data_IF_443382179528
#
_entry.id   IF_443382179528
#
_cell.length_a   1.000
_cell.length_b   1.000
_cell.length_c   1.000
_cell.angle_alpha   90.00
_cell.angle_beta   90.00
_cell.angle_gamma   90.00
#
_symmetry.space_group_name_H-M   'P 1'
#
loop_
_entity.id
_entity.type
_entity.pdbx_description
1 polymer ?
#
# COMPACT_ATOMS: atom_id res chain seq x y z
N UNK A 1 -17.04 7.03 6.82
CA UNK A 1 -17.83 6.62 5.49
C UNK A 1 -17.30 6.79 4.75
N UNK A 2 -16.61 6.04 3.01
CA UNK A 2 -16.11 6.35 1.92
C UNK A 2 -17.52 6.70 1.47
N UNK A 3 -18.23 7.58 0.78
CA UNK A 3 -19.74 7.69 -0.33
C UNK A 3 -19.49 6.81 -1.34
N UNK A 4 -20.21 5.87 -1.70
CA UNK A 4 -20.50 4.47 -2.48
C UNK A 4 -19.87 5.33 -4.14
N UNK A 5 -19.50 6.10 -4.09
CA UNK A 5 -19.00 7.24 -5.75
C UNK A 5 -17.06 7.56 -5.06
N UNK A 6 -16.88 7.68 -4.39
CA UNK A 6 -15.59 8.22 -4.26
C UNK A 6 -14.26 6.90 -4.85
N UNK A 7 -13.56 7.41 -6.18
CA UNK A 7 -12.63 6.96 -6.79
C UNK A 7 -11.22 6.83 -5.54
N UNK A 8 -11.08 5.71 -5.26
CA UNK A 8 -9.48 4.97 -4.26
C UNK A 8 -8.52 5.22 -4.88
N UNK A 9 -7.38 5.88 -4.75
CA UNK A 9 -5.99 5.58 -5.53
C UNK A 9 -5.25 4.83 -4.20
N UNK A 10 -4.72 4.41 -4.67
CA UNK A 10 -3.73 3.66 -4.26
C UNK A 10 -2.05 4.53 -4.50
N UNK A 11 -1.11 4.59 -3.51
CA UNK A 11 0.21 5.11 -3.61
C UNK A 11 1.34 4.42 -3.14
N UNK A 12 2.06 4.39 -3.27
CA UNK A 12 3.34 3.64 -2.28
C UNK A 12 4.49 4.68 -1.55
N UNK A 13 4.24 4.89 -0.43
CA UNK A 13 4.83 6.30 0.37
C UNK A 13 3.54 7.41 1.01
N UNK A 14 4.27 7.66 2.08
CA UNK A 14 3.24 8.68 2.82
C UNK A 14 3.54 9.86 2.27
N UNK A 15 4.58 10.10 2.11
CA UNK A 15 4.93 11.62 1.78
C UNK A 15 4.42 11.98 -0.08
N UNK A 16 4.18 10.65 -0.73
CA UNK A 16 3.53 10.36 -2.21
C UNK A 16 1.91 10.80 -2.20
N UNK A 17 1.54 9.63 -1.18
CA UNK A 17 0.37 10.28 -0.76
C UNK A 17 -0.23 11.65 -0.39
N UNK A 18 0.62 12.38 0.42
CA UNK A 18 -0.17 13.79 0.94
C UNK A 18 0.44 14.88 -0.33
N UNK A 19 1.59 14.62 -1.33
CA UNK A 19 1.51 15.27 -2.87
C UNK A 19 0.57 14.77 -3.57
N UNK A 20 -0.09 13.77 -3.67
CA UNK A 20 -1.45 13.09 -4.90
C UNK A 20 -2.83 13.51 -4.41
N UNK A 21 -3.18 13.56 -2.48
CA UNK A 21 -3.95 14.44 -1.81
C UNK A 21 -4.33 15.84 -2.40
N UNK A 22 -3.14 16.69 -2.47
CA UNK A 22 -3.26 18.24 -2.97
C UNK A 22 -3.52 18.13 -4.22
N UNK A 23 -2.91 17.39 -5.12
CA UNK A 23 -2.86 17.51 -6.62
C UNK A 23 -4.54 17.15 -7.04
N UNK A 24 -5.14 16.09 -6.19
CA UNK A 24 -6.08 16.09 -6.21
C UNK A 24 -7.09 16.99 -6.04
N UNK A 25 -7.10 17.59 -5.41
CA UNK A 25 -7.51 19.16 -4.41
C UNK A 25 -7.49 19.98 -5.59
N UNK A 26 -6.15 20.49 -5.82
CA UNK A 26 -5.89 21.18 -7.12
C UNK A 26 -6.86 21.15 -8.34
N UNK A 27 -6.45 20.13 -8.49
CA UNK A 27 -7.66 18.78 -9.89
C UNK A 27 -9.35 19.41 -10.14
N UNK A 28 -9.79 19.51 -8.73
CA UNK A 28 -10.84 19.61 -8.54
C UNK A 28 -11.78 17.68 -8.26
N UNK A 29 -10.73 17.29 -8.05
CA UNK A 29 -11.25 16.02 -7.93
C UNK A 29 -11.28 15.31 -6.90
N UNK A 30 -12.37 14.98 -6.82
CA UNK A 30 -13.00 13.73 -5.38
C UNK A 30 -12.29 12.30 -5.49
N UNK A 31 -11.89 11.83 -4.14
CA UNK A 31 -11.32 10.55 -4.11
C UNK A 31 -10.70 10.10 -2.50
N UNK A 32 -9.99 9.14 -2.17
CA UNK A 32 -9.83 9.07 -0.74
C UNK A 32 -8.30 8.22 -1.39
N UNK A 33 -6.90 8.68 -0.96
CA UNK A 33 -5.86 8.50 -1.29
C UNK A 33 -5.26 7.16 -0.02
N UNK A 34 -4.66 5.94 -0.22
CA UNK A 34 -4.39 5.47 1.09
C UNK A 34 -2.99 5.09 0.75
N UNK A 35 -1.80 4.65 1.50
CA UNK A 35 -0.67 4.10 1.30
C UNK A 35 -0.08 3.52 2.45
N UNK A 36 0.63 2.40 2.21
CA UNK A 36 1.18 1.44 3.17
C UNK A 36 2.31 2.85 4.19
N UNK A 37 2.43 2.13 5.57
CA UNK A 37 3.34 3.10 6.37
C UNK A 37 4.78 2.21 5.84
N UNK A 38 4.97 1.04 5.58
CA UNK A 38 6.14 0.33 5.24
C UNK A 38 6.27 0.22 3.67
N UNK A 39 7.31 0.39 3.21
CA UNK A 39 7.95 0.44 1.65
C UNK A 39 8.04 -0.82 1.04
N UNK A 40 8.05 -2.00 1.78
CA UNK A 40 8.25 -3.36 1.42
C UNK A 40 9.94 -3.35 1.09
N UNK A 41 11.01 -2.39 0.82
CA UNK A 41 11.74 -2.34 -0.49
C UNK A 41 12.87 -3.18 0.13
N UNK A 42 12.86 -4.15 1.31
CA UNK A 42 13.69 -5.23 1.87
C UNK A 42 13.22 -6.22 3.01
N UNK A 43 13.86 -6.91 2.79
CA UNK A 43 13.18 -7.70 3.24
C UNK A 43 12.18 -8.88 3.11
N UNK A 44 11.49 -9.79 3.84
CA UNK A 44 10.88 -10.93 3.09
C UNK A 44 9.26 -9.58 2.72
N UNK A 45 8.91 -9.93 1.43
CA UNK A 45 7.98 -9.64 0.72
C UNK A 45 6.90 -9.87 0.64
N UNK A 46 6.64 -11.55 0.47
CA UNK A 46 5.67 -12.58 0.14
C UNK A 46 5.40 -13.18 1.41
N UNK A 47 5.27 -12.73 2.71
CA UNK A 47 4.97 -13.48 3.73
C UNK A 47 4.20 -11.80 4.61
N UNK A 48 3.04 -12.38 4.58
CA UNK A 48 1.69 -11.30 4.99
C UNK A 48 1.88 -11.78 6.90
N UNK A 49 3.24 -11.84 7.38
CA UNK A 49 3.71 -11.99 8.53
C UNK A 49 4.86 -10.78 9.28
N UNK A 50 3.63 -10.16 9.99
CA UNK A 50 3.98 -8.99 10.73
C UNK A 50 5.31 -9.43 11.58
N UNK A 51 5.50 -10.63 11.95
CA UNK A 51 6.67 -11.47 12.94
C UNK A 51 7.94 -11.41 12.25
N UNK A 52 7.71 -12.52 11.19
CA UNK A 52 8.98 -12.73 10.11
C UNK A 52 9.33 -11.16 9.64
N UNK A 53 8.32 -10.64 9.22
CA UNK A 53 8.76 -9.09 8.92
C UNK A 53 10.05 -8.31 10.01
N UNK A 54 9.23 -7.96 11.32
CA UNK A 54 9.83 -7.18 11.94
C UNK A 54 11.01 -7.82 12.69
N UNK A 55 11.14 -9.19 12.75
CA UNK A 55 12.40 -10.02 13.01
C UNK A 55 13.62 -10.38 12.35
N UNK A 56 13.30 -10.00 10.59
CA UNK A 56 14.29 -10.03 10.08
C UNK A 56 14.93 -8.40 9.82
N UNK A 57 14.10 -7.10 10.29
CA UNK A 57 14.25 -5.58 9.92
C UNK A 57 15.49 -5.31 11.69
N UNK A 58 15.25 -6.29 12.60
CA UNK A 58 15.67 -5.85 13.97
C UNK A 58 17.11 -6.72 13.68
N UNK A 59 17.10 -7.50 12.64
CA UNK A 59 18.50 -8.81 12.78
C UNK A 59 19.25 -7.89 11.69
N UNK A 60 18.86 -7.53 10.45
CA UNK A 60 19.86 -6.97 9.60
C UNK A 60 20.02 -5.35 9.35
N UNK A 61 19.18 -4.78 10.02
CA UNK A 61 18.90 -3.13 9.85
C UNK A 61 19.19 -3.04 11.38
N UNK A 62 18.86 -3.85 12.48
CA UNK A 62 19.17 -2.77 13.97
C UNK A 62 18.01 -2.00 14.39
N UNK A 63 16.37 -2.12 13.84
CA UNK A 63 15.57 -1.36 14.11
C UNK A 63 14.23 -2.25 15.05
N UNK A 64 13.79 -2.22 16.12
CA UNK A 64 12.89 -2.58 17.10
C UNK A 64 11.38 -2.13 16.70
N UNK A 65 10.67 -3.33 17.10
CA UNK A 65 8.76 -1.99 16.79
C UNK A 65 8.73 -2.03 15.64
N UNK A 66 9.22 -2.83 14.49
CA UNK A 66 8.75 -2.72 13.09
C UNK A 66 7.51 -3.33 12.86
N UNK A 67 6.95 -4.00 13.63
CA UNK A 67 5.45 -4.95 13.54
C UNK A 67 4.60 -4.12 13.63
N UNK A 68 4.63 -3.24 14.02
CA UNK A 68 3.30 -1.98 14.20
C UNK A 68 3.75 -1.41 12.88
N UNK A 69 4.55 -0.89 12.19
CA UNK A 69 4.85 -0.57 10.80
C UNK A 69 4.64 -0.97 9.86
N UNK A 70 4.37 -2.47 9.75
CA UNK A 70 3.32 -3.14 8.81
C UNK A 70 2.27 -3.46 8.83
N UNK A 71 1.68 -3.50 10.29
CA UNK A 71 0.35 -3.89 10.56
C UNK A 71 -0.13 -2.43 10.16
N UNK A 72 0.09 -0.77 10.47
CA UNK A 72 -0.37 0.09 9.94
C UNK A 72 -0.51 -0.06 8.62
N UNK A 73 0.29 -0.60 7.74
CA UNK A 73 0.36 -0.80 6.50
C UNK A 73 -1.08 -1.54 6.29
N UNK A 74 -1.54 -2.65 6.59
CA UNK A 74 -2.67 -3.66 5.88
C UNK A 74 -3.73 -3.10 6.03
N UNK A 75 -4.42 -1.76 6.02
CA UNK A 75 -5.77 -1.33 6.08
C UNK A 75 -5.38 -0.77 4.65
N UNK A 76 -4.20 -0.59 4.03
CA UNK A 76 -4.38 -0.49 2.13
C UNK A 76 -5.14 -1.55 1.96
N UNK A 77 -4.87 -2.40 2.12
CA UNK A 77 -5.08 -3.77 1.30
C UNK A 77 -6.98 -3.52 1.39
N UNK A 78 -7.46 -3.52 2.96
CA UNK A 78 -8.85 -3.87 3.30
C UNK A 78 -9.43 -2.75 2.48
N UNK A 79 -9.00 -1.30 2.38
CA UNK A 79 -9.37 -0.43 1.62
C UNK A 79 -10.01 -0.39 -0.06
N UNK A 80 -8.50 -1.48 -0.50
CA UNK A 80 -8.71 -1.36 -1.62
C UNK A 80 -9.55 -2.60 -2.15
N UNK A 81 -10.10 -3.83 -1.33
CA UNK A 81 -10.63 -5.01 -1.29
C UNK A 81 -11.95 -4.55 -1.15
N UNK A 82 -12.53 -3.57 -0.68
CA UNK A 82 -13.70 -2.84 -0.06
C UNK A 82 -14.40 -1.76 -0.60
N UNK A 83 -13.44 -1.14 -1.94
CA UNK A 83 -13.70 -0.42 -3.04
C UNK A 83 -14.80 -0.51 -3.87
N UNK A 84 -15.74 0.36 -4.31
CA UNK A 84 -16.27 0.29 -4.65
C UNK A 84 -16.36 0.70 -6.62
N UNK A 85 -15.08 0.98 -6.79
CA UNK A 85 -14.36 1.19 -8.15
C UNK A 85 -13.72 0.36 -7.91
N UNK A 86 -12.85 -0.33 -9.30
CA UNK A 86 -11.43 -0.29 -9.03
C UNK A 86 -10.24 0.84 -8.74
N UNK A 87 -9.36 0.24 -7.72
CA UNK A 87 -8.31 1.34 -7.10
C UNK A 87 -7.18 1.90 -8.50
N UNK A 88 -6.97 2.56 -8.08
CA UNK A 88 -6.33 3.05 -8.89
C UNK A 88 -4.66 3.37 -8.51
N UNK A 89 -3.92 2.18 -8.52
CA UNK A 89 -2.45 2.52 -8.27
C UNK A 89 -1.29 3.42 -9.43
N UNK A 90 -0.85 4.17 -8.39
CA UNK A 90 0.01 5.28 -8.86
C UNK A 90 1.19 4.84 -8.23
N UNK A 91 2.64 4.77 -9.80
CA UNK A 91 3.64 3.97 -9.46
C UNK A 91 4.11 5.16 -10.15
N UNK A 92 5.93 4.92 -9.57
CA UNK A 92 6.79 4.88 -10.28
C UNK A 92 8.00 3.99 -10.62
N UNK A 93 8.05 3.28 -11.37
CA UNK A 93 8.88 2.25 -11.73
C UNK A 93 10.31 2.35 -11.47
N UNK A 94 10.64 3.33 -11.76
CA UNK A 94 12.05 4.29 -11.03
C UNK A 94 12.26 3.97 -9.83
N UNK A 95 11.09 4.10 -9.01
CA UNK A 95 11.59 4.28 -7.73
C UNK A 95 11.44 2.84 -6.94
N UNK A 96 12.59 2.46 -6.39
CA UNK A 96 12.65 0.64 -5.73
C UNK A 96 11.32 0.50 -5.02
N UNK A 97 11.11 1.82 -4.22
CA UNK A 97 9.97 1.51 -3.22
C UNK A 97 8.51 1.85 -3.75
N UNK A 98 8.61 2.46 -4.47
CA UNK A 98 7.15 2.70 -5.20
C UNK A 98 6.92 1.05 -5.90
N UNK A 99 8.02 0.65 -6.45
CA UNK A 99 8.20 -1.27 -7.25
C UNK A 99 7.51 -1.76 -6.20
N UNK A 100 8.19 -1.93 -5.27
CA UNK A 100 8.05 -2.87 -4.07
C UNK A 100 6.98 -2.96 -3.48
N UNK A 101 6.23 -1.80 -2.83
CA UNK A 101 5.16 -1.47 -2.46
C UNK A 101 3.96 -2.03 -3.60
N UNK A 102 4.36 -1.43 -4.63
CA UNK A 102 3.14 -2.41 -5.77
C UNK A 102 2.92 -3.69 -6.06
N UNK A 103 4.36 -4.51 -5.66
CA UNK A 103 4.13 -5.58 -5.72
C UNK A 103 3.93 -6.38 -4.90
N UNK A 104 4.09 -5.65 -3.39
CA UNK A 104 3.29 -6.64 -2.42
C UNK A 104 1.86 -6.27 -2.59
N UNK A 105 1.02 -5.08 -2.59
CA UNK A 105 -0.06 -4.64 -2.81
C UNK A 105 -0.97 -5.75 -3.76
N UNK A 106 -0.18 -6.06 -5.14
CA UNK A 106 -0.42 -6.84 -6.28
C UNK A 106 -0.66 -7.80 -5.78
N UNK A 107 0.24 -8.92 -5.11
CA UNK A 107 0.20 -10.02 -4.56
C UNK A 107 -1.13 -10.34 -3.76
N UNK A 108 -1.68 -9.33 -2.84
CA UNK A 108 -2.67 -9.45 -2.32
C UNK A 108 -4.00 -9.27 -3.24
N UNK A 109 -4.28 -8.51 -3.96
CA UNK A 109 -5.14 -8.11 -4.95
C UNK A 109 -5.59 -9.77 -6.06
N UNK A 110 -4.09 -9.64 -6.38
CA UNK A 110 -4.38 -11.05 -7.73
C UNK A 110 -4.96 -12.43 -6.38
N UNK A 111 -4.29 -12.35 -5.30
CA UNK A 111 -5.02 -13.55 -4.44
C UNK A 111 -6.36 -13.98 -4.47
N UNK A 112 -7.01 -12.72 -4.77
CA UNK A 112 -8.36 -12.74 -4.31
C UNK A 112 -9.28 -12.97 -5.56
N UNK A 113 -8.43 -12.68 -6.93
CA UNK A 113 -8.89 -13.12 -8.41
C UNK A 113 -8.84 -14.60 -8.71
N UNK A 114 -8.97 -15.80 -7.73
CA UNK A 114 -8.93 -16.99 -8.29
C UNK A 114 -10.37 -17.30 -8.74
N UNK A 115 -10.40 -16.58 -9.98
CA UNK A 115 -11.49 -17.54 -11.15
C UNK A 115 -11.38 -16.19 -12.27
N UNK A 116 -10.37 -15.97 -12.99
CA UNK A 116 -10.07 -15.94 -14.64
C UNK A 116 -9.24 -16.56 -14.99
N UNK A 117 -9.08 -17.64 -15.52
CA UNK A 117 -8.52 -17.97 -16.91
C UNK A 117 -9.45 -18.71 -17.78
#
# INVERSE_FOLDING_TARGET
MTSENSQLHVVFGRSAAGTLQQALEVAGREGIVVAPYDDFSFGPIDRDDANARAQWVENELGYSDWQKIFEDSLPVLSASMEASKPPIAWISPDSAHSAAGFLWWLSHMAAVSRYVV
#
